data_IF_770134953662
#
_entry.id   IF_770134953662
#
_cell.length_a   1.000
_cell.length_b   1.000
_cell.length_c   1.000
_cell.angle_alpha   90.00
_cell.angle_beta   90.00
_cell.angle_gamma   90.00
#
_symmetry.space_group_name_H-M   'P 1'
#
loop_
_entity.id
_entity.type
_entity.pdbx_description
1 polymer ?
#
# COMPACT_ATOMS: atom_id res chain seq x y z
N UNK A 1 7.31 -22.85 30.94
CA UNK A 1 6.70 -22.94 29.67
C UNK A 1 7.51 -23.94 28.89
N UNK A 2 8.07 -22.51 28.66
CA UNK A 2 9.26 -22.71 27.23
C UNK A 2 10.70 -22.76 27.68
N UNK A 3 11.12 -23.43 29.00
CA UNK A 3 11.89 -23.71 29.10
C UNK A 3 13.24 -24.57 28.14
N UNK A 4 12.86 -25.28 27.09
CA UNK A 4 13.51 -25.81 26.52
C UNK A 4 13.67 -25.58 24.70
N UNK A 5 12.82 -24.82 24.85
CA UNK A 5 12.87 -23.72 23.30
C UNK A 5 13.70 -22.34 23.22
N UNK A 6 13.91 -22.55 22.32
CA UNK A 6 14.36 -20.74 22.00
C UNK A 6 13.80 -20.05 21.73
N UNK A 7 13.86 -18.47 22.78
CA UNK A 7 13.06 -17.78 22.75
C UNK A 7 13.53 -16.30 22.42
N UNK A 8 12.85 -15.61 21.81
CA UNK A 8 13.23 -14.30 21.55
C UNK A 8 12.15 -12.93 22.35
N UNK A 9 12.93 -12.57 22.30
CA UNK A 9 12.06 -11.31 23.52
C UNK A 9 11.33 -10.26 22.46
N UNK A 10 10.46 -10.56 21.46
CA UNK A 10 9.97 -9.34 20.78
C UNK A 10 9.25 -8.41 21.61
N UNK A 11 8.58 -8.30 22.33
CA UNK A 11 7.92 -7.57 22.87
C UNK A 11 7.09 -7.70 24.19
N UNK A 12 7.72 -7.88 25.47
CA UNK A 12 7.79 -8.65 26.26
C UNK A 12 6.74 -7.34 27.06
N UNK A 13 7.46 -6.13 27.18
CA UNK A 13 6.48 -5.27 27.81
C UNK A 13 5.03 -5.31 27.81
N UNK A 14 4.19 -5.84 26.30
CA UNK A 14 3.55 -6.31 25.50
C UNK A 14 2.78 -7.59 26.22
N UNK A 15 3.12 -8.39 26.68
CA UNK A 15 3.05 -9.72 27.09
C UNK A 15 3.48 -10.55 25.46
N UNK A 16 4.11 -10.26 25.28
CA UNK A 16 4.34 -11.10 23.55
C UNK A 16 5.87 -11.85 23.55
N UNK A 17 5.79 -12.63 23.32
CA UNK A 17 7.23 -13.86 23.55
C UNK A 17 7.33 -14.56 22.31
N UNK A 18 8.37 -14.83 21.25
CA UNK A 18 8.04 -15.33 19.70
C UNK A 18 9.33 -16.57 20.67
N UNK A 19 8.62 -17.96 20.33
CA UNK A 19 8.99 -19.07 20.67
C UNK A 19 9.22 -19.83 19.12
N UNK A 20 11.19 -20.54 19.31
CA UNK A 20 11.03 -21.29 17.96
C UNK A 20 11.08 -22.77 18.44
N UNK A 21 9.96 -23.10 17.51
CA UNK A 21 9.87 -25.04 17.45
C UNK A 21 10.11 -25.57 16.25
N UNK A 22 11.11 -26.27 16.32
CA UNK A 22 11.13 -26.82 14.62
C UNK A 22 11.69 -26.02 13.62
N UNK A 23 12.06 -24.65 13.92
CA UNK A 23 12.93 -23.66 12.88
C UNK A 23 11.93 -22.45 12.65
N UNK A 24 10.32 -22.71 13.29
CA UNK A 24 9.18 -21.94 13.14
C UNK A 24 9.37 -21.05 14.23
N UNK A 25 8.94 -20.22 14.13
CA UNK A 25 8.61 -18.92 15.43
C UNK A 25 7.24 -19.22 15.48
N UNK A 26 6.86 -18.75 16.80
CA UNK A 26 5.46 -18.93 17.29
C UNK A 26 5.43 -17.85 18.07
N UNK A 27 4.15 -16.92 17.63
CA UNK A 27 4.17 -15.91 18.76
C UNK A 27 3.37 -16.46 19.68
N UNK A 28 3.34 -15.77 20.83
CA UNK A 28 2.75 -16.45 22.10
C UNK A 28 2.00 -15.26 22.79
N UNK A 29 1.23 -14.61 23.20
CA UNK A 29 0.89 -13.31 23.34
C UNK A 29 -0.46 -13.48 24.48
N UNK A 30 -0.16 -12.86 25.67
CA UNK A 30 -0.80 -12.64 27.21
C UNK A 30 -2.44 -12.08 26.52
N UNK A 31 -3.65 -12.37 26.69
CA UNK A 31 -4.56 -11.77 26.67
C UNK A 31 -4.67 -10.36 27.12
N UNK A 32 -4.58 -9.44 26.68
CA UNK A 32 -4.86 -7.70 27.30
C UNK A 32 -5.53 -6.68 26.83
N UNK A 33 -6.14 -5.83 27.48
CA UNK A 33 -6.51 -4.57 27.17
C UNK A 33 -5.67 -3.57 27.55
N UNK A 34 -5.93 -2.98 26.32
CA UNK A 34 -5.51 -2.06 25.85
C UNK A 34 -5.97 -0.70 26.85
N UNK A 35 -5.05 0.60 27.48
CA UNK A 35 -5.91 1.64 27.93
C UNK A 35 -6.23 3.11 26.90
N UNK A 36 -5.89 4.14 27.31
CA UNK A 36 -5.62 4.96 26.49
C UNK A 36 -4.46 5.52 25.45
N UNK A 37 -5.09 5.50 24.44
CA UNK A 37 -4.25 6.20 23.29
C UNK A 37 -3.42 7.60 23.51
N UNK A 38 -2.93 8.02 23.51
CA UNK A 38 -2.14 9.08 23.47
C UNK A 38 -1.65 9.83 22.47
N UNK A 39 -0.82 8.96 21.56
CA UNK A 39 -0.20 9.01 20.20
C UNK A 39 -0.83 8.66 18.57
N UNK A 40 -1.64 8.21 18.82
CA UNK A 40 -2.17 6.81 17.86
C UNK A 40 -1.79 5.53 17.65
N UNK A 41 -1.13 5.32 18.71
CA UNK A 41 -0.29 3.92 18.27
C UNK A 41 0.13 3.36 19.27
N UNK A 42 0.38 3.52 20.67
CA UNK A 42 0.81 2.77 21.69
C UNK A 42 -0.40 3.38 22.79
N UNK A 43 -0.83 2.14 23.14
CA UNK A 43 -1.65 2.27 25.12
C UNK A 43 -0.68 3.16 25.86
N UNK A 44 -1.04 4.23 27.05
CA UNK A 44 -0.29 4.72 27.98
C UNK A 44 -0.23 3.15 28.64
N UNK A 45 -0.85 2.07 29.20
CA UNK A 45 -1.25 1.13 29.84
C UNK A 45 -1.71 0.02 29.30
N UNK A 46 -0.87 -0.98 29.67
CA UNK A 46 -1.57 -2.52 29.26
C UNK A 46 -1.79 -3.34 30.64
N UNK A 47 -3.06 -3.65 30.52
CA UNK A 47 -3.62 -4.73 31.66
C UNK A 47 -4.02 -5.70 30.89
N UNK A 48 -3.24 -7.13 31.55
CA UNK A 48 -3.57 -8.42 31.33
C UNK A 48 -4.68 -8.80 31.87
N UNK A 49 -5.20 -9.55 30.88
CA UNK A 49 -6.95 -10.45 31.44
C UNK A 49 -6.22 -11.65 30.86
N UNK A 50 -7.48 -12.20 31.82
CA UNK A 50 -7.69 -13.94 31.35
C UNK A 50 -9.08 -13.81 30.52
N UNK A 51 -9.66 -12.90 30.16
CA UNK A 51 -10.51 -12.67 29.30
C UNK A 51 -10.48 -12.51 27.93
N UNK A 52 -10.90 -13.62 26.83
CA UNK A 52 -10.49 -13.37 25.72
C UNK A 52 -11.51 -12.63 24.92
N UNK A 53 -13.13 -11.67 24.95
CA UNK A 53 -13.54 -11.43 25.03
C UNK A 53 -13.32 -9.67 24.65
N UNK A 54 -11.98 -9.35 26.02
CA UNK A 54 -11.47 -8.63 26.12
C UNK A 54 -10.38 -8.24 24.96
N UNK A 55 -9.44 -9.35 24.96
CA UNK A 55 -8.72 -9.26 23.92
C UNK A 55 -9.01 -8.88 22.23
N UNK A 56 -10.12 -9.98 22.09
CA UNK A 56 -10.50 -9.77 20.85
C UNK A 56 -11.19 -8.23 20.55
N UNK A 57 -11.88 -7.56 21.55
CA UNK A 57 -12.51 -6.20 21.28
C UNK A 57 -11.72 -5.52 20.87
N UNK A 58 -10.21 -5.68 21.32
CA UNK A 58 -9.13 -4.43 20.59
C UNK A 58 -8.34 -4.49 19.19
N UNK A 59 -8.89 -5.83 19.17
CA UNK A 59 -8.38 -6.21 17.50
C UNK A 59 -9.05 -5.28 16.50
N UNK A 60 -7.94 -4.97 15.61
CA UNK A 60 -8.40 -4.14 14.24
C UNK A 60 -9.68 -4.41 13.43
N UNK A 61 -10.09 -5.52 13.39
CA UNK A 61 -10.91 -6.27 11.61
C UNK A 61 -11.77 -7.13 12.69
N UNK A 62 -12.88 -7.59 12.18
CA UNK A 62 -13.80 -8.93 12.36
C UNK A 62 -12.69 -10.10 12.15
N UNK A 63 -12.64 -9.91 10.43
CA UNK A 63 -11.64 -11.38 10.31
C UNK A 63 -10.57 -11.61 10.76
N UNK A 64 -9.96 -10.39 11.72
CA UNK A 64 -8.78 -11.13 12.74
C UNK A 64 -9.28 -11.14 14.04
N UNK A 65 -10.58 -10.79 14.49
CA UNK A 65 -11.00 -11.00 15.65
C UNK A 65 -11.50 -12.36 16.09
N UNK A 66 -10.79 -13.76 15.23
CA UNK A 66 -11.01 -15.26 15.46
C UNK A 66 -10.07 -15.79 16.65
N UNK A 67 -10.42 -16.99 17.31
CA UNK A 67 -9.94 -17.22 18.10
C UNK A 67 -10.45 -18.74 17.80
N UNK A 68 -9.26 -19.86 17.77
CA UNK A 68 -9.94 -21.33 17.96
C UNK A 68 -9.14 -22.03 19.33
N UNK A 69 -9.95 -22.85 19.98
CA UNK A 69 -9.08 -23.75 20.94
C UNK A 69 -10.10 -25.17 20.74
N UNK A 70 -8.59 -25.93 21.11
CA UNK A 70 -8.83 -27.55 20.69
C UNK A 70 -10.34 -28.08 21.45
N UNK A 71 -10.57 -27.60 22.53
CA UNK A 71 -11.67 -28.48 23.32
C UNK A 71 -12.87 -27.52 22.97
N UNK A 72 -12.86 -26.00 22.63
CA UNK A 72 -14.09 -25.55 22.62
C UNK A 72 -14.35 -25.25 21.09
N UNK A 73 -13.77 -25.41 20.31
CA UNK A 73 -13.55 -25.22 18.70
C UNK A 73 -13.42 -23.58 18.38
N UNK A 74 -13.85 -23.03 17.34
CA UNK A 74 -13.80 -21.96 16.42
C UNK A 74 -14.51 -20.79 17.97
N UNK A 75 -13.98 -19.48 18.06
CA UNK A 75 -14.40 -18.65 18.99
C UNK A 75 -14.82 -17.43 18.40
N UNK A 76 -15.82 -17.04 17.53
CA UNK A 76 -16.22 -15.69 16.99
C UNK A 76 -17.33 -15.12 17.55
N UNK A 77 -16.39 -13.87 18.35
CA UNK A 77 -17.57 -12.67 19.39
C UNK A 77 -18.20 -11.67 18.43
N UNK A 78 -17.09 -11.56 16.83
CA UNK A 78 -17.63 -10.07 16.07
C UNK A 78 -18.08 -10.09 15.03
N UNK A 79 -18.36 -11.38 14.55
CA UNK A 79 -19.43 -12.27 13.12
C UNK A 79 -18.00 -12.12 12.23
N UNK A 80 -16.50 -12.42 12.42
CA UNK A 80 -15.52 -11.97 11.57
C UNK A 80 -15.67 -13.76 10.46
N UNK A 81 -16.53 -14.37 10.70
CA UNK A 81 -16.54 -16.12 9.95
C UNK A 81 -17.35 -15.41 8.87
N UNK A 82 -18.66 -14.53 9.18
CA UNK A 82 -19.51 -14.32 8.25
C UNK A 82 -19.09 -13.14 7.26
N UNK A 83 -18.39 -12.35 7.63
CA UNK A 83 -17.31 -11.11 6.79
C UNK A 83 -16.11 -12.04 5.93
N UNK A 84 -15.74 -13.11 6.70
CA UNK A 84 -14.73 -13.67 5.73
C UNK A 84 -15.59 -14.31 4.20
N UNK A 85 -16.76 -15.18 4.69
CA UNK A 85 -17.67 -15.86 3.63
C UNK A 85 -18.38 -14.50 3.08
N UNK A 86 -18.63 -13.14 3.06
CA UNK A 86 -19.16 -12.53 2.30
C UNK A 86 -18.41 -11.53 1.63
N UNK A 87 -16.55 -11.63 2.09
CA UNK A 87 -15.35 -11.24 1.31
C UNK A 87 -15.59 -9.79 1.91
N UNK A 88 -15.86 -9.28 3.16
CA UNK A 88 -15.83 -7.98 4.00
C UNK A 88 -14.80 -7.31 4.48
N UNK A 89 -14.08 -6.58 5.09
CA UNK A 89 -13.49 -5.70 5.73
C UNK A 89 -14.21 -4.79 6.66
N UNK A 90 -14.28 -5.23 7.86
CA UNK A 90 -15.06 -4.14 8.79
C UNK A 90 -14.09 -4.28 10.35
N UNK A 91 -14.33 -3.29 10.80
CA UNK A 91 -13.29 -3.22 11.99
C UNK A 91 -14.47 -3.74 13.09
N UNK A 92 -13.68 -4.08 14.43
CA UNK A 92 -13.92 -4.44 15.61
C UNK A 92 -15.32 -3.21 15.76
N UNK A 93 -16.54 -3.78 16.69
CA UNK A 93 -16.63 -1.69 16.95
C UNK A 93 -16.70 -1.05 16.04
N UNK A 94 -16.98 0.05 17.06
CA UNK A 94 -16.67 1.45 16.08
C UNK A 94 -15.79 1.80 15.07
N UNK A 95 -15.65 2.09 14.11
CA UNK A 95 -14.63 2.41 13.33
C UNK A 95 -13.72 3.52 13.28
N UNK A 96 -14.22 4.69 13.64
CA UNK A 96 -13.68 6.16 14.07
C UNK A 96 -12.80 5.84 15.72
N UNK A 97 -13.62 5.30 16.57
CA UNK A 97 -12.87 4.88 17.68
C UNK A 97 -11.46 4.02 17.39
N UNK A 98 -11.85 2.61 16.56
CA UNK A 98 -10.43 2.12 16.24
C UNK A 98 -9.22 2.65 15.61
N UNK A 99 -9.62 3.71 14.36
CA UNK A 99 -8.72 4.42 13.87
C UNK A 99 -8.34 5.75 15.01
N UNK A 100 -8.64 5.60 15.73
CA UNK A 100 -8.53 6.88 16.87
C UNK A 100 -7.43 6.45 17.49
N UNK A 101 -7.04 5.25 17.80
CA UNK A 101 -6.55 4.08 18.68
C UNK A 101 -5.17 3.89 17.71
N UNK A 102 -5.18 3.69 16.63
CA UNK A 102 -4.02 3.58 16.00
C UNK A 102 -4.21 3.60 14.22
N UNK A 103 -3.62 5.13 14.16
CA UNK A 103 -4.42 5.53 12.74
C UNK A 103 -4.09 4.32 11.72
N UNK A 104 -2.57 3.89 11.72
CA UNK A 104 -2.07 2.85 10.96
C UNK A 104 -3.05 1.83 10.19
N UNK A 105 -4.21 1.75 11.39
CA UNK A 105 -5.40 0.69 10.99
C UNK A 105 -6.02 1.12 10.14
N UNK A 106 -6.58 2.38 9.47
CA UNK A 106 -7.07 2.75 7.81
C UNK A 106 -6.32 2.32 6.60
N UNK A 107 -4.48 2.09 6.62
CA UNK A 107 -4.09 1.76 5.95
C UNK A 107 -3.89 0.11 5.79
N UNK A 108 -4.34 -0.33 7.02
CA UNK A 108 -3.98 -1.82 7.43
C UNK A 108 -5.60 -2.40 6.00
N UNK A 109 -6.49 -1.75 6.80
CA UNK A 109 -7.97 -1.58 5.87
C UNK A 109 -8.05 -1.75 4.45
N UNK A 110 -7.10 -0.97 3.74
CA UNK A 110 -7.07 -0.71 2.58
C UNK A 110 -5.89 -2.02 2.22
N UNK A 111 -5.09 -2.06 2.44
CA UNK A 111 -4.27 -3.54 1.98
C UNK A 111 -4.80 -4.86 2.23
N UNK A 112 -5.97 -4.75 3.84
CA UNK A 112 -6.25 -5.87 3.44
C UNK A 112 -7.65 -6.60 2.42
N UNK A 113 -8.29 -5.61 2.04
CA UNK A 113 -9.04 -5.18 1.14
C UNK A 113 -8.23 -5.45 -0.16
N UNK A 114 -7.20 -5.09 -0.46
CA UNK A 114 -7.04 -5.09 -1.59
C UNK A 114 -5.90 -6.60 -2.01
N UNK A 115 -5.13 -6.74 -1.08
CA UNK A 115 -4.63 -8.32 -0.90
C UNK A 115 -5.86 -9.40 -0.76
N UNK A 116 -6.61 -9.39 -0.06
CA UNK A 116 -7.93 -10.28 -0.36
C UNK A 116 -8.20 -10.17 -1.37
N UNK A 117 -8.78 -9.36 -1.82
CA UNK A 117 -10.28 -9.25 -3.00
C UNK A 117 -10.89 -8.65 -2.10
N UNK A 118 -11.28 -8.09 -1.23
CA UNK A 118 -12.41 -7.84 -0.16
C UNK A 118 -12.84 -6.75 -0.53
N UNK A 119 -14.45 -6.56 -0.10
CA UNK A 119 -14.67 -4.73 -0.15
C UNK A 119 -14.50 -4.17 1.24
N UNK A 120 -14.59 -3.47 1.39
CA UNK A 120 -14.68 -2.75 2.75
C UNK A 120 -15.90 -2.13 3.20
N UNK A 121 -16.49 -2.51 4.23
CA UNK A 121 -17.97 -2.20 4.80
C UNK A 121 -18.55 -1.08 5.14
N UNK A 122 -19.33 0.23 4.40
CA UNK A 122 -20.05 0.91 3.94
C UNK A 122 -19.45 2.11 5.78
N UNK A 123 -19.75 2.01 6.68
CA UNK A 123 -19.59 2.60 7.90
C UNK A 123 -17.61 2.49 8.07
N UNK A 124 -17.62 1.68 7.96
CA UNK A 124 -15.50 1.49 8.06
C UNK A 124 -14.99 2.40 6.72
N UNK A 125 -15.46 2.31 5.83
CA UNK A 125 -15.22 3.38 4.44
C UNK A 125 -15.55 5.06 4.77
N UNK A 126 -16.53 5.13 5.13
CA UNK A 126 -17.13 6.33 5.41
C UNK A 126 -16.09 6.61 6.69
N UNK A 127 -15.58 6.06 7.41
CA UNK A 127 -14.70 6.63 8.75
C UNK A 127 -13.22 6.86 8.29
N UNK A 128 -12.56 5.86 7.10
CA UNK A 128 -11.46 5.79 6.16
C UNK A 128 -11.30 7.24 5.69
N UNK A 129 -12.54 7.66 5.11
CA UNK A 129 -12.27 9.13 4.41
C UNK A 129 -12.21 10.16 5.55
N UNK A 130 -13.10 9.92 6.73
CA UNK A 130 -13.33 11.00 7.81
C UNK A 130 -11.55 11.18 8.57
N UNK A 131 -11.37 10.27 8.80
CA UNK A 131 -9.98 9.73 9.89
C UNK A 131 -9.26 9.59 9.06
N UNK A 132 -8.59 10.32 7.64
CA UNK A 132 -7.28 9.95 7.02
C UNK A 132 -5.98 10.49 7.40
N UNK A 133 -6.31 11.68 8.07
CA UNK A 133 -5.56 12.81 8.01
C UNK A 133 -4.26 12.27 9.91
N UNK A 134 -5.27 10.82 10.44
CA UNK A 134 -4.55 10.47 11.63
C UNK A 134 -3.14 9.52 11.07
N UNK A 135 -2.99 9.68 9.45
CA UNK A 135 -1.91 8.81 8.80
C UNK A 135 -0.60 9.89 9.08
N UNK A 136 -0.54 11.32 9.08
CA UNK A 136 0.35 11.98 9.43
C UNK A 136 0.86 12.04 10.90
N UNK A 137 0.61 11.12 11.54
CA UNK A 137 1.26 10.86 13.08
C UNK A 137 1.29 9.54 12.90
N UNK A 138 1.30 8.81 11.76
CA UNK A 138 2.18 7.65 11.49
C UNK A 138 3.58 7.34 11.25
N UNK A 139 4.36 6.29 11.37
CA UNK A 139 5.69 6.83 11.21
C UNK A 139 6.15 6.19 9.43
N UNK A 140 6.64 6.85 8.46
CA UNK A 140 7.51 6.58 7.11
C UNK A 140 6.89 5.15 6.95
N UNK A 141 8.24 4.36 8.20
CA UNK A 141 8.27 3.30 7.92
C UNK A 141 6.90 2.26 7.65
N UNK A 142 6.52 2.21 8.80
CA UNK A 142 4.34 1.77 9.02
C UNK A 142 4.30 1.97 7.90
N UNK A 143 3.98 2.95 7.35
CA UNK A 143 3.02 3.58 6.21
C UNK A 143 3.85 2.65 4.23
N UNK A 144 5.09 2.83 4.43
CA UNK A 144 6.12 1.88 3.65
C UNK A 144 5.55 0.50 3.23
N UNK A 145 5.53 0.25 4.78
CA UNK A 145 5.25 -1.73 4.94
C UNK A 145 3.73 -1.78 4.22
N UNK A 146 2.69 -1.53 4.86
CA UNK A 146 1.45 -1.58 4.66
C UNK A 146 1.01 -1.02 2.95
N UNK A 147 1.55 0.12 2.35
CA UNK A 147 1.98 0.73 0.90
C UNK A 147 2.33 -0.38 -0.25
N UNK A 148 3.53 -0.68 0.12
CA UNK A 148 4.59 -1.81 -0.45
C UNK A 148 3.41 -3.75 -0.53
N UNK A 149 2.58 -3.86 0.34
CA UNK A 149 2.01 -4.93 0.52
C UNK A 149 0.28 -5.12 -0.65
N UNK A 150 0.08 -3.32 -0.08
CA UNK A 150 -1.67 -2.82 -0.67
C UNK A 150 -1.27 -2.86 -2.15
N UNK A 151 -0.34 -2.16 -2.99
CA UNK A 151 -0.18 -2.29 -4.34
C UNK A 151 0.13 -3.64 -4.63
N UNK A 152 1.11 -4.60 -4.09
CA UNK A 152 1.36 -5.49 -4.39
C UNK A 152 -0.36 -6.77 -4.49
N UNK A 153 -1.17 -6.19 -3.87
CA UNK A 153 -2.96 -6.47 -3.77
C UNK A 153 -3.57 -7.43 -5.35
N UNK A 154 -4.38 -7.86 -5.12
CA UNK A 154 -5.21 -8.12 -6.49
C UNK A 154 -6.18 -7.36 -7.03
N UNK A 155 -6.77 -6.38 -5.89
CA UNK A 155 -7.77 -5.68 -5.92
C UNK A 155 -7.03 -4.12 -5.88
N UNK A 156 -5.47 -4.19 -5.47
CA UNK A 156 -4.82 -2.86 -5.74
C UNK A 156 -5.86 -1.75 -6.93
N UNK A 157 -6.14 -1.78 -7.95
CA UNK A 157 -6.78 -0.98 -8.70
C UNK A 157 -8.31 0.01 -7.91
N UNK A 158 -8.61 -1.12 -7.25
CA UNK A 158 -10.03 -0.48 -6.95
C UNK A 158 -9.77 0.44 -5.52
N UNK A 159 -8.81 -0.15 -4.68
CA UNK A 159 -8.05 0.71 -3.57
C UNK A 159 -7.67 1.95 -3.54
N UNK A 160 -6.91 2.12 -5.08
CA UNK A 160 -6.14 2.96 -5.78
C UNK A 160 -7.36 4.07 -6.31
N UNK A 161 -8.27 3.58 -6.74
CA UNK A 161 -9.88 4.63 -7.64
C UNK A 161 -10.81 5.06 -6.40
N UNK A 162 -10.50 3.82 -5.31
CA UNK A 162 -11.62 4.81 -4.47
C UNK A 162 -10.92 5.49 -3.12
N UNK A 163 -9.82 5.43 -3.09
CA UNK A 163 -9.53 6.33 -1.61
C UNK A 163 -8.02 7.35 -1.86
N UNK A 164 -7.92 7.95 -3.45
CA UNK A 164 -6.96 8.77 -3.66
C UNK A 164 -6.74 9.89 -2.73
N UNK A 165 -7.67 10.36 -1.85
CA UNK A 165 -8.00 11.51 -1.05
C UNK A 165 -6.95 10.43 0.46
N UNK A 166 -6.71 9.24 0.86
CA UNK A 166 -5.97 8.69 1.48
C UNK A 166 -4.90 9.10 1.26
N UNK A 167 -3.96 8.39 -0.18
CA UNK A 167 -2.86 7.92 -0.45
C UNK A 167 -2.17 9.69 -0.32
N UNK A 168 -3.16 10.79 -1.01
CA UNK A 168 -2.84 12.03 -0.93
C UNK A 168 -2.31 12.53 0.56
N UNK A 169 -2.20 12.03 1.60
CA UNK A 169 -2.36 12.14 3.36
C UNK A 169 -0.51 12.16 3.01
N UNK A 170 -0.02 11.11 2.63
CA UNK A 170 1.80 10.84 2.47
C UNK A 170 2.40 10.56 1.24
N UNK A 171 1.48 11.31 0.37
CA UNK A 171 1.88 11.38 -1.26
C UNK A 171 0.94 12.43 -1.90
N UNK A 172 1.11 13.57 -1.40
CA UNK A 172 0.23 14.66 -1.71
C UNK A 172 0.61 14.97 -3.46
N UNK A 173 1.54 14.64 -3.78
CA UNK A 173 1.58 14.56 -5.48
C UNK A 173 0.50 14.22 -6.19
N UNK A 174 -0.01 13.15 -5.28
CA UNK A 174 -1.13 12.06 -5.93
C UNK A 174 -2.40 13.66 -6.42
N UNK A 175 -2.85 13.91 -5.43
CA UNK A 175 -3.93 14.87 -5.20
C UNK A 175 -4.22 15.98 -6.65
N UNK A 176 -3.03 16.67 -6.70
CA UNK A 176 -3.03 17.69 -8.27
C UNK A 176 -3.45 16.36 -9.49
N UNK A 177 -3.35 15.53 -9.37
CA UNK A 177 -3.54 13.98 -10.36
C UNK A 177 -4.55 13.36 -10.60
N UNK A 178 -5.38 13.70 -9.61
CA UNK A 178 -6.75 12.82 -9.72
C UNK A 178 -8.01 13.90 -10.72
N UNK A 179 -8.10 13.51 -11.12
CA UNK A 179 -9.60 14.64 -12.39
C UNK A 179 -8.45 15.03 -13.37
N UNK A 180 -7.08 14.93 -13.19
CA UNK A 180 -5.90 16.00 -14.48
C UNK A 180 -6.22 15.45 -15.39
N UNK A 181 -7.33 16.23 -16.26
CA UNK A 181 -7.73 16.02 -17.56
C UNK A 181 -6.30 15.82 -18.53
N UNK A 182 -6.19 14.77 -19.43
CA UNK A 182 -5.21 15.25 -20.38
C UNK A 182 -5.97 15.05 -22.04
N UNK A 183 -5.44 16.52 -22.71
CA UNK A 183 -6.26 16.75 -23.64
C UNK A 183 -5.88 16.16 -24.89
N UNK A 184 -5.99 15.22 -25.77
CA UNK A 184 -6.03 15.05 -27.26
C UNK A 184 -6.47 13.26 -27.24
N UNK A 185 -6.47 12.96 -28.54
CA UNK A 185 -6.94 11.89 -28.74
C UNK A 185 -6.64 10.24 -28.17
N UNK A 186 -5.17 10.22 -27.43
CA UNK A 186 -4.75 9.29 -27.05
C UNK A 186 -4.74 9.21 -25.92
N UNK A 187 -5.58 9.87 -25.02
CA UNK A 187 -5.82 9.75 -23.51
C UNK A 187 -7.11 9.56 -23.31
N UNK A 188 -7.54 8.27 -22.75
CA UNK A 188 -8.75 7.84 -21.74
C UNK A 188 -9.46 8.07 -21.14
N UNK A 189 -8.30 8.63 -20.27
CA UNK A 189 -8.29 8.13 -18.72
C UNK A 189 -7.55 9.66 -18.27
N UNK A 190 -7.87 10.06 -16.95
CA UNK A 190 -7.33 10.99 -16.22
C UNK A 190 -5.69 10.54 -15.81
N UNK A 191 -4.73 11.58 -15.36
CA UNK A 191 -3.53 10.93 -15.15
C UNK A 191 -3.58 10.23 -13.79
N UNK A 192 -4.49 10.31 -12.83
CA UNK A 192 -4.62 8.88 -12.11
C UNK A 192 -5.53 8.02 -12.09
N UNK A 193 -6.28 8.24 -12.99
CA UNK A 193 -6.98 6.74 -13.20
C UNK A 193 -6.02 5.73 -14.29
N UNK A 194 -5.06 6.40 -15.18
CA UNK A 194 -4.21 6.13 -16.06
C UNK A 194 -3.25 5.16 -15.02
N UNK A 195 -2.78 5.89 -13.79
CA UNK A 195 -1.62 5.17 -12.69
C UNK A 195 -2.18 4.55 -12.96
N UNK A 196 -3.41 4.12 -11.86
CA UNK A 196 -3.99 3.06 -11.19
C UNK A 196 -4.33 1.75 -12.20
N UNK A 197 -4.58 1.90 -13.38
CA UNK A 197 -4.69 1.09 -14.95
C UNK A 197 -3.05 0.48 -14.90
N UNK A 198 -2.71 1.16 -14.59
CA UNK A 198 -1.09 0.52 -14.80
C UNK A 198 -0.32 0.19 -13.99
N UNK A 199 -0.75 0.54 -12.52
CA UNK A 199 -0.46 -0.38 -11.40
C UNK A 199 -1.10 -2.05 -11.80
N UNK A 200 -2.48 -2.04 -11.88
CA UNK A 200 -3.11 -3.20 -12.60
C UNK A 200 -2.21 -4.34 -13.26
N UNK A 201 -2.08 -3.41 -14.29
CA UNK A 201 -1.88 -4.14 -15.44
C UNK A 201 -0.03 -5.19 -15.21
N UNK A 202 0.37 -4.53 -14.88
CA UNK A 202 1.47 -5.00 -14.28
C UNK A 202 2.08 -5.77 -13.36
N UNK A 203 2.93 -6.99 -13.51
CA UNK A 203 3.03 -8.21 -12.85
C UNK A 203 2.89 -8.06 -11.23
N UNK A 204 2.92 -8.20 -10.20
CA UNK A 204 2.71 -7.96 -8.82
C UNK A 204 4.00 -8.33 -7.99
N UNK A 205 4.89 -7.14 -8.82
CA UNK A 205 6.22 -7.20 -8.51
C UNK A 205 6.07 -6.09 -7.38
N UNK A 206 7.04 -5.86 -6.41
CA UNK A 206 7.14 -4.62 -5.81
C UNK A 206 7.52 -3.23 -6.26
N UNK A 207 8.85 -3.09 -7.14
CA UNK A 207 9.48 -2.69 -7.74
C UNK A 207 8.56 -2.09 -8.73
N UNK A 208 7.95 -2.97 -10.01
CA UNK A 208 7.43 -2.63 -10.94
C UNK A 208 5.99 -1.87 -10.27
N UNK A 209 5.54 -2.19 -9.56
CA UNK A 209 3.76 -1.33 -8.96
C UNK A 209 4.30 -0.36 -8.37
N UNK A 210 6.18 -0.20 -7.56
CA UNK A 210 5.98 1.14 -7.29
C UNK A 210 5.98 2.12 -8.26
N UNK A 211 6.92 1.68 -9.46
CA UNK A 211 7.54 2.37 -10.88
C UNK A 211 5.95 2.89 -11.07
N UNK A 212 5.24 2.02 -11.72
CA UNK A 212 3.70 2.28 -12.22
C UNK A 212 3.03 3.01 -11.35
N UNK A 213 2.78 2.81 -9.97
CA UNK A 213 2.22 4.26 -8.76
C UNK A 213 2.80 5.24 -8.82
N UNK A 214 4.25 5.92 -9.36
CA UNK A 214 5.23 7.13 -9.31
C UNK A 214 4.99 7.61 -10.97
N UNK A 215 5.09 6.82 -12.15
CA UNK A 215 5.88 6.90 -13.72
C UNK A 215 5.33 8.36 -14.11
N UNK A 216 3.87 8.45 -13.88
CA UNK A 216 3.35 9.58 -14.62
C UNK A 216 3.04 10.93 -13.77
N UNK A 217 3.32 11.06 -11.92
CA UNK A 217 2.91 12.03 -11.45
C UNK A 217 4.19 13.64 -12.26
N UNK A 218 5.05 13.09 -12.53
CA UNK A 218 5.51 14.24 -13.34
C UNK A 218 5.05 14.63 -14.24
N UNK A 219 3.51 14.08 -15.36
CA UNK A 219 2.48 14.92 -16.18
C UNK A 219 2.09 16.48 -15.20
N UNK A 220 1.87 16.39 -13.96
CA UNK A 220 0.97 17.62 -13.53
C UNK A 220 2.09 18.62 -13.63
N UNK A 221 3.03 18.82 -13.23
CA UNK A 221 4.08 20.12 -13.55
C UNK A 221 4.87 20.24 -14.47
N UNK A 222 4.74 19.41 -15.57
CA UNK A 222 5.54 19.35 -17.06
C UNK A 222 4.31 19.74 -17.65
N UNK A 223 2.92 19.79 -17.85
CA UNK A 223 1.89 20.11 -18.61
C UNK A 223 2.15 21.53 -19.31
N UNK A 224 1.58 21.41 -20.48
CA UNK A 224 1.58 22.77 -21.20
C UNK A 224 0.02 22.17 -22.27
N UNK A 225 -0.21 23.44 -22.51
CA UNK A 225 -1.07 23.28 -23.53
C UNK A 225 -0.21 23.23 -25.06
N UNK A 226 -0.13 22.47 -26.45
CA UNK A 226 -0.05 23.12 -27.45
C UNK A 226 -0.85 24.11 -28.26
N UNK A 227 -0.12 24.80 -29.60
CA UNK A 227 -0.85 25.72 -30.09
C UNK A 227 -2.59 25.18 -31.05
N UNK A 228 -2.57 23.53 -30.81
CA UNK A 228 -3.89 22.95 -31.32
C UNK A 228 -4.55 22.56 -29.78
N UNK A 229 -4.38 23.21 -28.70
CA UNK A 229 -4.94 22.78 -27.38
C UNK A 229 -4.86 21.16 -27.34
N UNK A 230 -3.79 20.58 -27.21
CA UNK A 230 -3.41 18.77 -27.12
C UNK A 230 -2.62 19.25 -25.63
N UNK A 231 -2.59 18.77 -24.79
CA UNK A 231 -1.65 18.31 -23.59
C UNK A 231 0.00 18.08 -24.05
N UNK A 232 0.74 18.71 -23.84
CA UNK A 232 1.93 17.83 -23.75
C UNK A 232 2.81 17.85 -22.61
N UNK A 233 3.37 16.70 -22.18
CA UNK A 233 4.12 16.52 -20.83
C UNK A 233 6.16 16.43 -21.59
N UNK A 234 6.22 17.56 -21.17
CA UNK A 234 7.85 17.17 -22.05
C UNK A 234 8.52 17.66 -20.82
N UNK A 235 9.76 16.18 -20.63
CA UNK A 235 10.32 15.77 -19.74
C UNK A 235 10.12 15.02 -18.50
N UNK A 236 8.49 14.99 -18.49
CA UNK A 236 7.58 14.48 -17.29
C UNK A 236 8.18 12.99 -16.90
N UNK A 237 9.05 12.26 -17.62
CA UNK A 237 9.73 10.95 -17.13
C UNK A 237 10.71 11.25 -16.43
N UNK A 238 11.71 12.52 -16.66
CA UNK A 238 13.32 12.89 -16.02
C UNK A 238 12.50 13.42 -14.69
N UNK A 239 11.21 14.68 -15.11
CA UNK A 239 10.98 15.06 -13.85
C UNK A 239 10.22 13.94 -12.82
N UNK A 240 9.37 13.25 -13.00
CA UNK A 240 8.71 12.05 -12.58
C UNK A 240 9.95 11.44 -11.25
N UNK A 241 11.05 11.33 -12.47
CA UNK A 241 12.39 10.00 -11.53
C UNK A 241 12.55 10.80 -10.18
N UNK A 242 12.62 12.21 -10.66
CA UNK A 242 13.34 13.11 -9.22
C UNK A 242 12.01 12.96 -8.18
N UNK A 243 11.12 13.52 -8.13
CA UNK A 243 10.21 13.22 -7.77
C UNK A 243 10.12 12.22 -6.61
N UNK A 244 9.84 10.49 -7.75
CA UNK A 244 9.91 9.58 -7.74
C UNK A 244 11.01 9.07 -6.06
N UNK A 245 12.01 9.51 -6.38
CA UNK A 245 13.50 10.13 -5.37
C UNK A 245 12.94 10.18 -4.26
N UNK A 246 12.21 11.77 -4.33
CA UNK A 246 12.24 12.37 -3.19
C UNK A 246 10.65 11.43 -2.19
N UNK A 247 9.58 10.99 -3.11
CA UNK A 247 8.50 10.22 -2.68
C UNK A 247 9.25 9.17 -1.55
N UNK A 248 9.79 8.27 -1.77
CA UNK A 248 10.26 7.26 -1.44
C UNK A 248 11.36 7.62 -0.58
N UNK A 249 12.25 8.39 -0.37
CA UNK A 249 12.73 9.39 0.33
C UNK A 249 12.40 9.47 1.85
N UNK A 250 10.68 10.23 1.48
CA UNK A 250 10.47 10.55 2.50
C UNK A 250 9.72 9.37 3.34
N UNK A 251 9.13 8.41 2.30
CA UNK A 251 8.68 7.45 2.82
C UNK A 251 9.51 6.35 3.68
N UNK A 252 11.05 6.22 3.68
CA UNK A 252 12.24 5.50 4.17
C UNK A 252 12.31 4.19 3.27
N UNK A 253 12.03 4.19 2.47
CA UNK A 253 12.39 3.29 1.16
C UNK A 253 13.63 2.79 1.99
N UNK A 254 14.48 1.96 1.26
CA UNK A 254 16.19 1.38 1.56
C UNK A 254 16.42 2.05 0.28
N UNK A 255 18.00 2.55 0.23
CA UNK A 255 18.48 2.94 -1.21
C UNK A 255 18.60 2.30 -2.17
N UNK A 256 18.34 1.30 -2.66
CA UNK A 256 18.50 0.15 -3.79
C UNK A 256 17.10 -0.29 -4.41
N UNK A 257 16.01 0.08 -3.31
CA UNK A 257 14.45 0.88 -3.86
C UNK A 257 13.99 2.01 -4.80
N UNK A 258 14.71 2.79 -4.09
CA UNK A 258 14.72 4.13 -4.17
C UNK A 258 15.59 4.62 -5.72
N UNK A 259 16.94 4.44 -5.56
CA UNK A 259 17.66 4.52 -6.79
C UNK A 259 16.74 3.22 -8.32
N UNK A 260 16.51 2.29 -7.73
CA UNK A 260 15.68 1.35 -8.56
C UNK A 260 14.74 2.11 -9.31
N UNK A 261 13.68 2.64 -8.46
CA UNK A 261 12.49 2.77 -8.77
C UNK A 261 12.70 4.25 -9.91
N UNK A 262 13.32 4.86 -8.66
CA UNK A 262 13.52 6.31 -9.45
C UNK A 262 14.27 6.53 -10.74
N UNK A 263 15.10 5.78 -10.99
CA UNK A 263 15.32 4.82 -12.31
C UNK A 263 14.38 4.45 -12.98
N UNK A 264 14.07 3.42 -12.91
CA UNK A 264 12.63 3.21 -13.96
C UNK A 264 11.57 4.18 -14.52
N UNK A 265 11.50 5.09 -13.21
CA UNK A 265 10.48 6.09 -13.92
C UNK A 265 10.92 7.32 -14.71
N UNK A 266 12.31 7.49 -13.99
CA UNK A 266 13.10 8.25 -15.17
C UNK A 266 13.19 7.99 -16.88
N UNK A 267 13.28 6.38 -16.59
CA UNK A 267 12.98 5.78 -18.11
C UNK A 267 11.79 5.16 -18.81
N UNK A 268 10.37 5.36 -17.88
CA UNK A 268 9.56 5.16 -18.26
C UNK A 268 8.98 5.01 -20.39
N UNK A 269 9.75 6.13 -20.72
CA UNK A 269 9.11 6.36 -21.37
C UNK A 269 10.19 6.57 -22.81
N UNK A 270 10.73 5.23 -22.37
CA UNK A 270 11.32 4.71 -23.43
C UNK A 270 11.27 4.16 -24.58
N UNK A 271 11.58 4.52 -25.69
CA UNK A 271 11.19 3.86 -27.26
C UNK A 271 11.72 2.47 -27.04
N UNK A 272 11.52 1.41 -27.53
CA UNK A 272 11.78 0.07 -27.37
C UNK A 272 13.11 0.01 -29.06
N UNK A 273 14.17 -0.36 -29.21
CA UNK A 273 14.46 -0.55 -30.17
C UNK A 273 14.32 -1.39 -31.31
N UNK A 274 14.73 -0.85 -32.33
CA UNK A 274 13.76 -1.61 -33.53
C UNK A 274 14.89 -2.42 -34.48
N UNK A 275 16.37 -1.61 -33.88
CA UNK A 275 17.47 -2.33 -34.44
C UNK A 275 18.27 -1.93 -33.77
N UNK A 276 19.55 -2.88 -33.95
CA UNK A 276 21.17 -3.40 -33.93
C UNK A 276 21.32 -2.15 -33.06
N UNK A 277 21.74 -1.28 -33.67
CA UNK A 277 22.34 0.16 -33.48
C UNK A 277 21.70 0.65 -32.83
N UNK A 278 20.48 0.93 -32.08
CA UNK A 278 19.56 1.68 -31.40
C UNK A 278 19.90 1.04 -30.20
N UNK A 279 19.63 -0.86 -30.31
CA UNK A 279 19.76 -1.54 -29.03
C UNK A 279 21.49 -1.72 -28.33
N UNK A 280 22.46 -1.59 -29.16
CA UNK A 280 23.42 -0.80 -29.34
C UNK A 280 23.89 0.53 -28.05
N UNK A 281 22.78 1.93 -28.92
CA UNK A 281 23.11 2.83 -27.97
C UNK A 281 22.03 3.26 -26.64
N UNK A 282 21.47 2.08 -26.39
CA UNK A 282 20.67 2.02 -25.10
C UNK A 282 21.59 0.99 -24.45
N UNK A 283 21.98 0.21 -24.53
CA UNK A 283 23.24 -0.14 -24.09
C UNK A 283 24.78 0.42 -23.44
N UNK A 284 24.45 1.45 -23.89
CA UNK A 284 25.52 2.20 -23.57
C UNK A 284 25.40 2.89 -21.81
N UNK A 285 23.71 3.03 -21.54
CA UNK A 285 23.68 3.44 -20.28
C UNK A 285 22.54 2.66 -19.43
N UNK A 286 22.63 1.34 -20.26
CA UNK A 286 21.30 0.24 -19.72
C UNK A 286 21.80 -0.69 -19.67
N UNK A 287 21.99 -1.45 -18.69
CA UNK A 287 22.03 -3.22 -18.84
C UNK A 287 21.08 -3.48 -19.48
N UNK A 288 20.68 -5.36 -20.31
CA UNK A 288 20.01 -5.82 -20.85
C UNK A 288 18.71 -6.35 -19.65
N UNK A 289 18.70 -6.26 -18.28
CA UNK A 289 17.93 -6.74 -17.61
C UNK A 289 16.92 -4.94 -17.55
N UNK A 290 17.77 -3.74 -17.77
CA UNK A 290 17.10 -2.88 -17.60
C UNK A 290 16.34 -2.49 -18.72
N UNK A 291 16.82 -3.22 -20.09
CA UNK A 291 15.62 -3.12 -21.47
C UNK A 291 14.69 -4.27 -21.25
N UNK A 292 14.94 -5.51 -20.76
CA UNK A 292 13.60 -6.29 -20.34
C UNK A 292 12.40 -5.48 -19.44
N UNK A 293 13.24 -4.86 -18.34
CA UNK A 293 12.08 -4.25 -17.23
C UNK A 293 11.62 -3.31 -17.81
N UNK A 294 12.11 -2.30 -18.86
CA UNK A 294 11.52 -0.87 -19.69
C UNK A 294 10.45 -1.84 -20.44
N UNK A 295 10.47 -2.34 -21.18
CA UNK A 295 9.97 -3.26 -21.80
C UNK A 295 8.81 -3.67 -20.96
N UNK A 296 8.58 -4.47 -20.12
CA UNK A 296 7.58 -4.69 -19.35
C UNK A 296 6.52 -3.36 -18.84
N UNK A 297 7.48 -2.31 -18.68
CA UNK A 297 6.58 -1.13 -18.00
C UNK A 297 6.42 -0.58 -19.55
N UNK A 298 6.59 -0.10 -20.67
CA UNK A 298 6.18 0.20 -21.59
C UNK A 298 4.85 -0.65 -22.28
N UNK A 299 4.69 -2.07 -21.79
CA UNK A 299 3.44 -3.06 -22.10
C UNK A 299 2.42 -2.68 -21.89
N UNK A 300 2.76 -2.34 -19.73
CA UNK A 300 1.62 -1.91 -19.26
C UNK A 300 1.07 -0.80 -19.53
N UNK A 301 2.05 0.54 -19.47
CA UNK A 301 1.72 1.54 -20.05
C UNK A 301 0.65 1.83 -20.93
N UNK A 302 1.19 1.54 -22.12
CA UNK A 302 0.61 1.03 -23.23
C UNK A 302 -1.09 1.00 -23.29
N UNK A 303 -0.32 -0.61 -22.51
CA UNK A 303 -1.68 -1.55 -21.95
C UNK A 303 -3.07 -0.76 -21.43
N UNK A 304 -2.77 0.08 -21.31
CA UNK A 304 -3.58 1.12 -20.12
C UNK A 304 -4.47 2.52 -21.04
N UNK A 305 -3.72 2.88 -22.36
CA UNK A 305 -4.37 4.04 -23.09
C UNK A 305 -5.36 3.72 -23.70
N UNK A 306 -6.67 3.01 -23.02
CA UNK A 306 -7.83 2.27 -23.87
C UNK A 306 -7.53 1.26 -25.14
N UNK A 307 -8.78 0.96 -25.01
CA UNK A 307 -9.11 0.09 -26.48
C UNK A 307 -9.53 0.87 -27.86
#
# INVERSE_FOLDING_TARGET
>A
LFKDYKTVDTSLNHGTLTVIMDHKPYEITTFRIDGQYNDNRHPEDVVFTADLKNDLARRDFTVNALAYNYNIGMVDLYGGTEDIYNSIIKTVGDPDKRFNEDGLRILRALRFASVLGFSIEPHTAAAIHRNRNLLKNISAERINIELSKLICGKNAFNILMEYPDVFAVFIPEIEPAVNFTQYGKKHAYDVWEHICHTVDTIPQDRILRLTMLLHDLGKVPTHKLNEKGDSTFKNHATVGGEMAKEILTRLKFDKKTINRVSFLVGCHDFEPPETKIELKKHLKNKTPEDIKTLLVIKKSDRGALSE
#
